data_IF_482653699351
#
_entry.id   IF_482653699351
#
_cell.length_a   1.000
_cell.length_b   1.000
_cell.length_c   1.000
_cell.angle_alpha   90.00
_cell.angle_beta   90.00
_cell.angle_gamma   90.00
#
_symmetry.space_group_name_H-M   'P 1'
#
loop_
_entity.id
_entity.type
_entity.pdbx_description
1 polymer ?
#
# COMPACT_ATOMS: atom_id res chain seq x y z
N UNK A 1 -3.39 -25.70 9.39
CA UNK A 1 -4.02 -24.71 9.32
C UNK A 1 -2.60 -23.80 8.56
N UNK A 2 -2.73 -23.47 7.42
CA UNK A 2 -1.64 -22.61 6.87
C UNK A 2 -2.45 -21.02 7.36
N UNK A 3 -1.68 -20.69 8.10
CA UNK A 3 -1.53 -19.24 9.15
C UNK A 3 -0.70 -18.69 7.84
N UNK A 4 0.55 -18.79 7.26
CA UNK A 4 0.77 -17.93 6.05
C UNK A 4 -0.19 -17.60 5.10
N UNK A 5 -0.44 -16.18 4.69
CA UNK A 5 -1.68 -15.49 3.70
C UNK A 5 -1.32 -15.15 2.75
N UNK A 6 0.46 -14.93 2.37
CA UNK A 6 0.68 -14.90 1.07
C UNK A 6 2.36 -14.24 1.33
N UNK A 7 2.94 -13.50 0.64
CA UNK A 7 3.97 -12.54 0.28
C UNK A 7 3.44 -10.82 0.77
N UNK A 8 4.40 -10.29 0.99
CA UNK A 8 4.11 -8.39 1.42
C UNK A 8 5.58 -8.01 0.55
N UNK A 9 5.13 -6.85 0.37
CA UNK A 9 6.18 -6.45 -0.35
C UNK A 9 6.04 -4.74 0.06
N UNK A 10 7.41 -3.95 0.87
CA UNK A 10 7.38 -3.13 1.03
C UNK A 10 7.62 -2.13 0.07
N UNK A 11 6.63 -0.75 0.19
CA UNK A 11 6.51 0.41 -1.52
C UNK A 11 7.47 1.11 -1.62
N UNK A 12 8.24 1.56 -0.50
CA UNK A 12 9.32 2.15 -0.38
C UNK A 12 10.32 1.92 -1.19
N UNK A 13 10.68 0.55 -1.27
CA UNK A 13 11.62 0.09 -2.40
C UNK A 13 11.62 0.45 -3.68
N UNK A 14 10.78 0.59 -4.22
CA UNK A 14 9.93 0.80 -5.91
C UNK A 14 9.30 2.09 -5.87
N UNK A 15 9.71 3.17 -5.19
CA UNK A 15 8.81 4.33 -5.14
C UNK A 15 9.25 4.82 -6.42
N UNK A 16 8.99 5.81 -7.35
CA UNK A 16 9.98 6.37 -8.33
C UNK A 16 8.90 7.77 -8.92
N UNK A 17 9.90 8.53 -9.70
CA UNK A 17 8.98 9.15 -10.42
C UNK A 17 8.40 8.87 -11.75
N UNK A 18 8.14 8.14 -12.42
CA UNK A 18 8.13 7.06 -13.40
C UNK A 18 7.27 6.30 -12.89
N UNK A 19 5.96 6.07 -14.02
CA UNK A 19 5.00 4.92 -14.50
C UNK A 19 5.68 3.35 -14.47
N UNK A 20 5.09 2.47 -13.54
CA UNK A 20 3.71 2.74 -12.73
C UNK A 20 3.94 2.84 -11.47
N UNK A 21 5.32 3.17 -10.86
CA UNK A 21 5.81 3.63 -9.70
C UNK A 21 5.73 4.91 -8.72
N UNK A 22 4.89 5.79 -9.76
CA UNK A 22 4.79 6.83 -9.31
C UNK A 22 3.34 7.46 -8.80
N UNK A 23 2.47 6.81 -8.55
CA UNK A 23 1.21 6.00 -8.23
C UNK A 23 0.33 5.16 -7.27
N UNK A 24 -0.02 5.17 -6.32
CA UNK A 24 -0.47 4.00 -5.03
C UNK A 24 -1.11 2.52 -6.80
N UNK A 25 -2.49 3.81 -6.88
CA UNK A 25 -3.06 2.31 -8.59
C UNK A 25 -1.73 1.64 -9.39
N UNK A 26 -0.79 2.50 -9.68
CA UNK A 26 0.16 1.48 -10.48
C UNK A 26 1.60 0.30 -9.65
N UNK A 27 1.32 1.17 -8.41
CA UNK A 27 2.15 0.58 -7.37
C UNK A 27 1.13 -1.23 -6.87
N UNK A 28 -0.24 -0.89 -6.72
CA UNK A 28 -0.67 -1.95 -6.21
C UNK A 28 -1.23 -2.62 -7.46
N UNK A 29 -1.55 -2.17 -8.49
CA UNK A 29 -1.31 -3.04 -10.24
C UNK A 29 -0.30 -4.36 -10.29
N UNK A 30 0.77 -3.71 -9.94
CA UNK A 30 2.42 -4.12 -10.26
C UNK A 30 2.41 -5.02 -9.34
N UNK A 31 2.29 -5.09 -8.01
CA UNK A 31 2.48 -5.71 -6.94
C UNK A 31 1.46 -6.89 -7.00
N UNK A 32 0.14 -6.80 -7.43
CA UNK A 32 -0.64 -7.89 -7.70
C UNK A 32 -0.41 -8.89 -8.90
N UNK A 33 0.10 -7.78 -9.98
CA UNK A 33 0.71 -8.65 -10.99
C UNK A 33 1.44 -9.90 -10.42
N UNK A 34 2.53 -9.45 -10.02
CA UNK A 34 3.39 -10.37 -9.10
C UNK A 34 3.05 -11.08 -8.57
N UNK A 35 2.20 -11.39 -7.75
CA UNK A 35 1.18 -12.14 -7.28
C UNK A 35 1.43 -11.94 -5.47
N UNK A 36 1.37 -10.76 -5.20
CA UNK A 36 1.70 -10.11 -3.57
C UNK A 36 0.24 -10.40 -3.12
N UNK A 37 0.11 -10.37 -1.49
CA UNK A 37 -0.79 -10.66 -1.14
C UNK A 37 -1.21 -9.05 -0.01
N UNK A 38 0.04 -8.52 0.36
CA UNK A 38 0.30 -7.84 1.37
C UNK A 38 1.33 -6.27 0.42
N UNK A 39 0.85 -5.63 1.10
CA UNK A 39 1.88 -4.17 1.09
C UNK A 39 1.94 -2.94 2.17
N UNK A 40 3.22 -2.99 2.25
CA UNK A 40 3.46 -1.68 3.79
C UNK A 40 3.69 -0.71 2.87
N UNK A 41 3.24 0.42 3.30
CA UNK A 41 3.18 1.43 3.10
C UNK A 41 3.90 2.51 3.64
N UNK A 42 4.96 3.59 2.93
CA UNK A 42 5.91 4.17 3.78
C UNK A 42 4.97 5.59 4.31
N UNK A 43 4.83 5.76 5.42
CA UNK A 43 3.79 6.98 5.43
C UNK A 43 4.64 8.36 5.26
N UNK A 44 5.67 8.40 5.19
CA UNK A 44 6.25 9.54 4.90
C UNK A 44 6.08 9.74 3.43
N UNK A 45 5.46 8.91 2.76
CA UNK A 45 5.46 9.53 1.04
C UNK A 45 3.98 9.77 0.38
N UNK A 46 3.75 11.44 0.46
CA UNK A 46 1.83 11.76 0.96
C UNK A 46 1.45 11.15 -0.34
N UNK A 47 1.73 10.86 -1.87
CA UNK A 47 0.85 10.37 -2.52
C UNK A 47 0.70 8.75 -2.26
N UNK A 48 1.06 8.26 -1.57
CA UNK A 48 0.47 6.81 -1.25
C UNK A 48 -0.30 6.92 0.25
N UNK A 49 -0.19 7.96 1.02
CA UNK A 49 -1.33 7.70 2.12
C UNK A 49 -0.72 9.26 3.01
N UNK A 50 -2.09 9.94 2.80
CA UNK A 50 -1.80 11.22 3.69
C UNK A 50 -2.43 11.41 5.65
N UNK A 51 -0.94 11.02 6.02
CA UNK A 51 -1.32 10.87 7.40
C UNK A 51 -2.05 11.69 8.18
N UNK A 52 -1.81 12.79 8.06
CA UNK A 52 -3.53 13.60 8.42
C UNK A 52 -4.64 13.43 8.24
N UNK A 53 -5.03 13.16 7.34
CA UNK A 53 -6.36 12.50 7.04
C UNK A 53 -6.70 11.27 7.26
N UNK A 54 -5.99 10.41 7.36
CA UNK A 54 -5.76 9.13 7.82
C UNK A 54 -6.57 9.23 9.56
N UNK A 55 -5.08 10.23 10.34
CA UNK A 55 -5.84 10.64 11.64
C UNK A 55 -7.10 10.80 12.33
N UNK A 56 -7.68 11.59 10.55
CA UNK A 56 -8.38 12.03 11.26
C UNK A 56 -9.80 12.06 10.79
N UNK A 57 -9.79 11.12 9.88
CA UNK A 57 -10.77 10.41 8.88
C UNK A 57 -11.04 8.33 9.08
N UNK A 58 -11.99 8.56 9.43
CA UNK A 58 -12.16 6.96 9.56
C UNK A 58 -12.19 6.62 7.80
N UNK A 59 -13.44 6.82 7.26
CA UNK A 59 -13.75 7.00 5.66
C UNK A 59 -12.41 7.24 4.94
N UNK A 60 -11.98 8.35 5.19
CA UNK A 60 -10.22 7.99 4.29
C UNK A 60 -9.92 6.78 4.25
N UNK A 61 -9.65 6.18 5.73
CA UNK A 61 -8.85 5.11 5.79
C UNK A 61 -9.54 3.57 4.99
N UNK A 62 -11.34 3.91 5.38
CA UNK A 62 -11.58 2.95 4.77
C UNK A 62 -12.06 2.87 3.23
N UNK A 63 -11.66 4.03 2.46
CA UNK A 63 -11.74 4.58 1.12
C UNK A 63 -10.27 4.05 0.57
N UNK A 64 -8.98 4.36 1.37
CA UNK A 64 -7.84 4.07 1.27
C UNK A 64 -7.78 2.10 0.86
N UNK A 65 -8.11 2.21 2.18
CA UNK A 65 -8.56 -0.01 2.46
C UNK A 65 -9.02 -0.20 1.14
N UNK A 66 -10.13 0.15 0.86
CA UNK A 66 -11.22 -0.15 -0.37
C UNK A 66 -10.50 -0.39 -1.54
N UNK A 67 -9.55 0.98 -1.88
CA UNK A 67 -8.75 0.94 -2.99
C UNK A 67 -8.06 -0.24 -3.47
N UNK A 68 -6.84 -0.67 -2.08
CA UNK A 68 -6.07 -1.48 -2.05
C UNK A 68 -6.45 -2.62 -2.15
N UNK A 69 -7.59 -3.15 -1.17
CA UNK A 69 -8.41 -4.60 -1.65
C UNK A 69 -9.20 -4.83 -2.78
N UNK A 70 -9.22 -3.53 -3.94
CA UNK A 70 -9.82 -4.13 -4.91
C UNK A 70 -8.85 -4.49 -5.82
N UNK A 71 -7.35 -4.39 -5.79
CA UNK A 71 -6.32 -5.25 -6.26
C UNK A 71 -5.86 -6.32 -5.47
N UNK A 72 -6.81 -6.83 -4.96
CA UNK A 72 -6.17 -8.00 -4.20
C UNK A 72 -5.33 -8.64 -2.79
N UNK A 73 -4.80 -6.99 -2.61
CA UNK A 73 -3.59 -6.85 -1.87
C UNK A 73 -4.39 -6.60 -0.27
N UNK A 74 -3.55 -6.48 0.63
CA UNK A 74 -4.08 -5.82 2.23
C UNK A 74 -2.98 -4.85 2.45
N UNK A 75 -3.40 -4.04 3.52
CA UNK A 75 -2.23 -3.25 4.47
C UNK A 75 -1.70 -4.06 5.10
N UNK A 76 -0.44 -4.36 5.13
CA UNK A 76 0.14 -5.27 6.53
C UNK A 76 1.30 -4.31 7.68
N UNK A 77 1.51 -3.25 7.28
CA UNK A 77 1.89 -2.35 8.24
C UNK A 77 2.12 -1.45 7.49
N UNK A 78 1.72 0.18 8.46
CA UNK A 78 2.44 1.35 8.14
C UNK A 78 3.81 1.67 8.82
N UNK A 79 4.85 1.99 7.77
CA UNK A 79 6.08 2.03 8.32
C UNK A 79 6.96 3.39 8.20
N UNK A 80 7.71 3.63 9.07
CA UNK A 80 8.25 5.17 9.94
C UNK A 80 9.76 4.81 9.96
N UNK A 81 10.42 3.61 9.59
CA UNK A 81 11.63 3.74 9.36
C UNK A 81 12.89 4.79 9.14
N UNK A 82 13.86 5.02 9.19
CA UNK A 82 14.84 5.65 8.55
C UNK A 82 16.38 4.79 8.12
#
# INVERSE_FOLDING_TARGET
MKTIKGPAVFLAQFVDSQPPFNSLDGLCKWASDLGYKGIQIPTWESFLIDLDKAAESQDYCDELKGKINSYGLEITELSTHL
#
